data_IF_729285549100
#
_entry.id   IF_729285549100
#
_cell.length_a   1.000
_cell.length_b   1.000
_cell.length_c   1.000
_cell.angle_alpha   90.00
_cell.angle_beta   90.00
_cell.angle_gamma   90.00
#
_symmetry.space_group_name_H-M   'P 1'
#
loop_
_entity.id
_entity.type
_entity.pdbx_description
1 polymer ?
#
# COMPACT_ATOMS: atom_id res chain seq x y z
N UNK A 1 -16.09 -5.11 12.57
CA UNK A 1 -16.63 -4.89 11.08
C UNK A 1 -16.25 -3.73 10.71
N UNK A 2 -15.83 -3.66 9.02
CA UNK A 2 -15.65 -2.60 8.53
C UNK A 2 -16.35 -0.91 8.84
N UNK A 3 -17.29 -1.52 9.06
CA UNK A 3 -18.92 -0.10 9.26
C UNK A 3 -18.45 0.42 10.67
N UNK A 4 -18.02 -0.52 11.81
CA UNK A 4 -17.76 0.68 13.04
C UNK A 4 -16.57 0.92 12.78
N UNK A 5 -15.10 0.68 11.71
CA UNK A 5 -14.27 1.08 12.05
C UNK A 5 -14.06 2.73 11.23
N UNK A 6 -15.19 2.88 9.88
CA UNK A 6 -15.81 3.82 9.37
C UNK A 6 -15.84 5.04 10.07
N UNK A 7 -17.08 4.73 11.12
CA UNK A 7 -17.79 5.07 12.02
C UNK A 7 -16.86 5.72 13.32
N UNK A 8 -16.20 4.94 13.83
CA UNK A 8 -14.56 5.33 14.40
C UNK A 8 -14.34 7.01 13.79
N UNK A 9 -13.66 6.29 12.09
CA UNK A 9 -13.19 7.28 11.68
C UNK A 9 -13.66 8.79 11.47
N UNK A 10 -14.90 8.77 11.38
CA UNK A 10 -15.90 10.10 10.78
C UNK A 10 -15.97 10.45 12.71
N UNK A 11 -16.34 10.15 13.58
CA UNK A 11 -16.24 10.50 14.85
C UNK A 11 -14.70 11.16 15.28
N UNK A 12 -13.74 10.31 14.88
CA UNK A 12 -12.16 10.87 15.18
C UNK A 12 -11.87 12.03 14.39
N UNK A 13 -12.73 12.23 13.02
CA UNK A 13 -12.04 13.42 12.12
C UNK A 13 -10.87 12.64 11.29
N UNK A 14 -10.74 11.64 11.51
CA UNK A 14 -9.77 10.75 10.69
C UNK A 14 -10.54 10.43 9.26
N UNK A 15 -9.89 11.20 7.91
CA UNK A 15 -10.21 11.21 6.86
C UNK A 15 -10.11 10.11 5.86
N UNK A 16 -9.51 8.79 6.50
CA UNK A 16 -9.12 7.66 5.62
C UNK A 16 -9.37 6.11 6.36
N UNK A 17 -9.51 5.21 6.27
CA UNK A 17 -9.12 3.95 6.65
C UNK A 17 -8.77 3.48 5.89
N UNK A 18 -7.55 2.62 6.08
CA UNK A 18 -6.19 2.10 5.60
C UNK A 18 -6.88 -0.21 5.90
N UNK A 19 -6.81 -0.72 4.82
CA UNK A 19 -7.06 -2.10 5.20
C UNK A 19 -5.96 -2.69 3.62
N UNK A 20 -5.88 -3.95 4.16
CA UNK A 20 -5.35 -5.07 3.28
C UNK A 20 -6.30 -6.26 3.11
N UNK A 21 -7.56 -5.47 2.16
CA UNK A 21 -9.11 -6.33 2.25
C UNK A 21 -8.65 -7.82 1.68
N UNK A 22 -7.60 -8.44 1.67
CA UNK A 22 -7.05 -9.89 1.35
C UNK A 22 -6.87 -9.87 -0.08
N UNK A 23 -7.05 -11.24 -0.82
CA UNK A 23 -6.50 -11.85 -2.36
C UNK A 23 -7.34 -11.26 -2.66
N UNK A 24 -7.15 -10.22 -3.85
CA UNK A 24 -7.86 -9.70 -5.33
C UNK A 24 -7.49 -10.44 -6.28
N UNK A 25 -8.96 -11.37 -6.82
CA UNK A 25 -8.52 -11.76 -7.80
C UNK A 25 -8.01 -11.42 -9.27
N UNK A 26 -7.00 -12.23 -9.85
CA UNK A 26 -6.45 -12.04 -11.03
C UNK A 26 -6.92 -11.97 -12.48
N UNK A 27 -7.89 -13.08 -12.20
CA UNK A 27 -9.08 -13.14 -13.58
C UNK A 27 -10.01 -12.40 -13.10
N UNK A 28 -10.53 -11.29 -13.94
CA UNK A 28 -12.12 -10.38 -13.47
C UNK A 28 -13.37 -11.34 -14.06
N UNK A 29 -12.86 -12.08 -14.89
CA UNK A 29 -13.85 -13.03 -15.33
C UNK A 29 -14.73 -13.72 -14.27
N UNK A 30 -13.67 -14.34 -13.46
CA UNK A 30 -13.99 -15.23 -12.19
C UNK A 30 -15.32 -14.54 -11.26
N UNK A 31 -15.58 -15.74 -10.71
CA UNK A 31 -17.27 -15.59 -9.58
C UNK A 31 -16.53 -14.49 -8.79
N UNK A 32 -15.49 -15.06 -7.78
CA UNK A 32 -14.65 -14.53 -6.73
C UNK A 32 -14.28 -12.87 -7.28
N UNK A 33 -13.62 -12.39 -8.08
CA UNK A 33 -13.53 -11.40 -8.51
C UNK A 33 -14.92 -10.37 -8.68
N UNK A 34 -15.95 -10.72 -9.24
CA UNK A 34 -16.92 -10.08 -9.10
C UNK A 34 -17.84 -9.61 -8.24
N UNK A 35 -17.73 -10.86 -7.05
CA UNK A 35 -18.14 -11.42 -5.53
C UNK A 35 -17.17 -9.54 -5.07
N UNK A 36 -16.19 -9.82 -5.00
CA UNK A 36 -15.26 -8.98 -4.31
C UNK A 36 -15.38 -7.35 -4.99
N UNK A 37 -15.82 -7.07 -6.15
CA UNK A 37 -16.34 -6.01 -6.59
C UNK A 37 -17.27 -5.48 -5.96
N UNK A 38 -18.81 -6.11 -6.18
CA UNK A 38 -19.79 -5.79 -5.78
C UNK A 38 -19.76 -5.45 -4.01
N UNK A 39 -19.07 -6.78 -3.38
CA UNK A 39 -18.69 -6.11 -2.05
C UNK A 39 -18.33 -4.79 -1.58
N UNK A 40 -16.88 -4.39 -2.03
CA UNK A 40 -16.38 -3.44 -1.73
C UNK A 40 -16.71 -2.31 -2.58
N UNK A 41 -18.11 -2.17 -3.62
CA UNK A 41 -18.61 -1.32 -3.67
C UNK A 41 -19.69 -0.43 -3.00
N UNK A 42 -20.40 -1.68 -2.20
CA UNK A 42 -21.41 -1.55 -0.98
C UNK A 42 -20.42 -0.18 0.39
N UNK A 43 -19.36 -1.35 0.43
CA UNK A 43 -18.66 -0.71 1.44
C UNK A 43 -17.70 0.23 1.40
N UNK A 44 -17.79 0.57 0.10
CA UNK A 44 -17.21 1.97 -0.24
C UNK A 44 -18.13 3.28 -0.57
N UNK A 45 -19.04 2.99 -0.73
CA UNK A 45 -20.58 3.76 -0.61
C UNK A 45 -20.66 3.84 0.63
N UNK A 46 -20.73 3.20 1.34
CA UNK A 46 -21.03 3.42 3.14
C UNK A 46 -19.80 4.17 3.65
N UNK A 47 -18.57 4.49 3.58
CA UNK A 47 -17.26 5.03 3.58
C UNK A 47 -17.74 6.65 2.91
N UNK A 48 -18.25 6.63 1.92
CA UNK A 48 -18.48 7.72 1.29
C UNK A 48 -19.43 8.95 1.99
N UNK A 49 -20.82 7.89 2.54
CA UNK A 49 -21.71 8.67 2.58
C UNK A 49 -21.11 9.55 4.38
N UNK A 50 -20.00 9.03 4.52
CA UNK A 50 -19.76 9.28 5.94
C UNK A 50 -18.39 10.10 5.47
N UNK A 51 -17.74 10.63 4.41
CA UNK A 51 -16.57 11.53 3.82
C UNK A 51 -15.58 11.12 4.46
N UNK A 52 -15.62 9.43 4.22
CA UNK A 52 -14.71 8.72 4.93
C UNK A 52 -14.30 8.00 3.31
N UNK A 53 -12.92 8.09 3.06
CA UNK A 53 -11.81 7.40 2.41
C UNK A 53 -11.43 6.41 2.68
N UNK A 54 -11.21 5.04 1.75
CA UNK A 54 -10.49 3.60 1.68
C UNK A 54 -9.22 3.83 0.61
N UNK A 55 -8.57 3.23 1.74
CA UNK A 55 -6.81 3.36 1.21
C UNK A 55 -6.95 1.43 1.25
N UNK A 56 -6.76 1.27 -0.15
CA UNK A 56 -6.18 0.01 -0.43
C UNK A 56 -4.79 -0.48 0.29
N UNK A 57 -4.45 -1.13 1.00
CA UNK A 57 -2.74 -1.81 1.34
C UNK A 57 -2.67 -2.75 -0.16
N UNK A 58 -1.42 -2.64 -0.69
CA UNK A 58 -0.68 -3.68 -1.37
C UNK A 58 -0.85 -4.91 -0.53
N UNK A 59 -1.12 -6.01 -1.50
CA UNK A 59 -1.33 -7.26 -1.50
C UNK A 59 -0.13 -7.97 -2.02
N UNK A 60 -1.00 -9.32 -2.29
CA UNK A 60 -0.45 -10.68 -3.26
C UNK A 60 -1.35 -10.11 -4.92
N UNK A 61 -1.82 -8.99 -4.71
CA UNK A 61 -2.33 -8.87 -6.25
C UNK A 61 -1.26 -8.22 -7.18
N UNK A 62 -1.24 -8.54 -8.07
CA UNK A 62 -0.82 -6.90 -9.39
C UNK A 62 -1.07 -5.66 -9.26
N UNK A 63 -0.06 -4.86 -9.33
CA UNK A 63 -0.65 -3.12 -9.48
C UNK A 63 -1.55 -3.06 -10.55
N UNK A 64 -1.67 -3.93 -11.42
CA UNK A 64 -2.62 -3.30 -12.08
C UNK A 64 -4.26 -4.45 -11.89
N UNK A 65 -4.36 -5.54 -11.34
CA UNK A 65 -5.29 -6.07 -10.53
C UNK A 65 -5.74 -4.84 -9.94
N UNK A 66 -4.69 -4.39 -8.96
CA UNK A 66 -5.31 -3.33 -8.25
C UNK A 66 -5.82 -1.99 -8.56
N UNK A 67 -5.46 -1.59 -9.30
CA UNK A 67 -5.90 -0.45 -10.36
C UNK A 67 -7.69 -0.69 -11.11
N UNK A 68 -7.45 -1.93 -11.73
CA UNK A 68 -8.83 -2.38 -12.21
C UNK A 68 -9.99 -2.35 -11.28
N UNK A 69 -9.60 -2.88 -10.43
CA UNK A 69 -10.56 -3.22 -8.84
C UNK A 69 -11.08 -1.72 -8.02
N UNK A 70 -10.07 -0.88 -8.11
CA UNK A 70 -9.97 0.28 -7.51
C UNK A 70 -11.66 0.97 -9.26
N UNK A 71 -11.33 0.63 -10.09
CA UNK A 71 -11.87 1.23 -11.67
C UNK A 71 -13.31 0.46 -11.44
N UNK A 72 -13.43 -0.41 -11.39
CA UNK A 72 -14.30 -1.53 -11.13
C UNK A 72 -15.13 -0.83 -10.04
N UNK A 73 -14.74 -0.99 -8.72
CA UNK A 73 -15.43 0.00 -7.48
C UNK A 73 -16.17 1.29 -7.25
N UNK A 74 -15.67 2.46 -8.61
CA UNK A 74 -15.92 2.99 -9.00
C UNK A 74 -16.31 4.47 -7.91
N UNK A 75 -16.17 4.02 -7.14
CA UNK A 75 -17.27 5.10 -6.10
C UNK A 75 -16.62 6.48 -6.25
N UNK A 76 -15.01 6.42 -6.36
CA UNK A 76 -14.87 7.64 -6.54
C UNK A 76 -13.72 8.13 -5.22
N UNK A 77 -13.94 7.12 -4.14
CA UNK A 77 -13.28 7.68 -2.73
C UNK A 77 -12.61 6.57 -2.42
N UNK A 78 -12.34 5.42 -2.88
CA UNK A 78 -11.10 4.60 -3.10
C UNK A 78 -9.69 4.83 -3.99
N UNK A 79 -8.97 4.83 -2.61
CA UNK A 79 -7.32 4.58 -3.12
C UNK A 79 -6.18 3.79 -2.65
N UNK A 80 -4.97 4.06 -2.93
CA UNK A 80 -3.66 2.88 -2.59
C UNK A 80 -3.02 3.80 -0.85
N UNK A 81 -2.85 2.60 -0.16
CA UNK A 81 -1.85 2.97 0.51
C UNK A 81 -0.71 1.90 0.12
N UNK A 82 -0.11 2.37 -0.73
CA UNK A 82 1.18 1.63 -0.87
C UNK A 82 2.46 1.17 -0.12
N UNK A 83 2.11 -0.50 0.62
CA UNK A 83 3.67 -0.94 1.13
C UNK A 83 4.58 -1.19 -0.61
N UNK A 84 5.62 -0.76 -0.31
CA UNK A 84 6.34 -1.06 -0.98
C UNK A 84 7.07 -2.43 -0.93
N UNK A 85 7.03 -2.94 0.19
CA UNK A 85 8.08 -3.87 0.55
C UNK A 85 6.47 -4.76 0.25
N UNK A 86 5.54 -5.15 0.47
CA UNK A 86 4.28 -5.85 0.36
C UNK A 86 4.45 -7.14 -1.14
N UNK A 87 5.01 -5.75 -2.11
CA UNK A 87 4.92 -6.29 -3.62
C UNK A 87 6.41 -7.02 -3.93
N UNK A 88 7.21 -6.77 -3.05
CA UNK A 88 8.77 -7.84 -3.13
C UNK A 88 8.20 -8.81 -2.30
N UNK A 89 7.75 -8.38 -1.51
CA UNK A 89 7.93 -10.27 -0.38
C UNK A 89 6.72 -10.70 -0.81
N UNK A 90 5.38 -10.44 -2.17
CA UNK A 90 4.93 -11.41 -2.55
C UNK A 90 4.95 -11.96 -3.94
N UNK A 91 6.39 -11.06 -4.39
CA UNK A 91 6.73 -11.73 -5.91
C UNK A 91 6.03 -11.04 -6.85
N UNK A 92 5.11 -9.76 -6.45
CA UNK A 92 4.16 -9.45 -7.87
C UNK A 92 4.85 -8.34 -8.26
N UNK A 93 5.08 -6.91 -8.19
CA UNK A 93 5.86 -6.28 -9.11
C UNK A 93 7.35 -5.61 -8.14
N UNK A 94 7.96 -4.80 -9.18
CA UNK A 94 9.33 -3.79 -8.85
C UNK A 94 8.27 -2.94 -8.15
N UNK A 95 8.52 -2.06 -6.90
CA UNK A 95 7.67 -1.01 -6.50
C UNK A 95 8.12 0.30 -7.36
N UNK A 96 8.73 0.52 -7.86
CA UNK A 96 9.54 1.66 -8.48
C UNK A 96 8.51 1.64 -9.71
N UNK A 97 8.02 0.31 -10.24
CA UNK A 97 7.49 0.58 -11.41
C UNK A 97 5.54 0.50 -11.12
N UNK A 98 5.17 -0.09 -10.28
CA UNK A 98 4.16 0.21 -9.24
C UNK A 98 3.65 1.40 -8.78
N UNK A 99 4.82 2.15 -8.50
CA UNK A 99 4.61 3.58 -8.13
C UNK A 99 4.41 4.14 -9.45
N UNK A 100 4.86 3.74 -10.60
CA UNK A 100 5.12 4.74 -11.45
C UNK A 100 3.34 4.34 -11.83
N UNK A 101 3.01 3.29 -12.15
CA UNK A 101 1.19 2.59 -12.34
C UNK A 101 0.61 3.17 -11.86
N UNK A 102 0.75 3.13 -10.47
CA UNK A 102 -0.48 3.83 -9.93
C UNK A 102 -0.73 4.97 -9.48
N UNK A 103 0.60 6.38 -9.73
CA UNK A 103 0.54 7.63 -9.65
C UNK A 103 -0.23 8.25 -8.57
N UNK A 104 -1.27 9.31 -9.00
CA UNK A 104 -2.16 10.15 -8.38
C UNK A 104 -3.37 8.89 -7.38
N UNK A 105 -3.13 7.59 -7.90
CA UNK A 105 -3.96 6.93 -6.50
C UNK A 105 -3.16 6.68 -5.59
N UNK A 106 -2.04 6.79 -5.15
CA UNK A 106 -1.18 6.67 -4.10
C UNK A 106 -1.77 7.97 -3.11
N UNK A 107 -1.85 7.76 -1.90
CA UNK A 107 -2.38 8.88 -0.64
C UNK A 107 -1.59 8.29 0.52
N UNK A 108 -0.83 7.15 0.39
CA UNK A 108 -0.13 7.17 1.23
C UNK A 108 1.09 5.97 1.69
N UNK A 109 2.14 5.86 1.55
CA UNK A 109 2.91 4.79 1.48
C UNK A 109 3.83 4.44 3.09
N UNK A 110 3.94 3.19 3.15
CA UNK A 110 4.05 2.47 4.18
C UNK A 110 5.72 2.03 3.29
N UNK A 111 6.86 3.27 4.56
CA UNK A 111 8.00 2.83 4.62
C UNK A 111 8.30 1.83 4.89
N UNK A 112 8.44 0.29 4.44
CA UNK A 112 9.17 -1.06 4.56
C UNK A 112 9.94 -1.74 3.81
N UNK A 113 11.01 -2.30 3.99
CA UNK A 113 12.06 -2.92 2.94
C UNK A 113 12.11 -4.31 3.32
N UNK A 114 12.36 -5.02 1.96
CA UNK A 114 12.30 -6.65 2.38
C UNK A 114 13.09 -7.29 0.89
N UNK A 115 13.44 -8.19 0.87
CA UNK A 115 13.63 -9.13 -0.34
C UNK A 115 12.40 -9.38 -1.16
N UNK A 116 12.64 -10.35 -2.28
CA UNK A 116 12.09 -11.35 -3.18
C UNK A 116 12.19 -12.59 -2.44
N UNK A 117 10.84 -13.28 -2.82
CA UNK A 117 11.11 -14.91 -2.42
C UNK A 117 12.41 -15.14 -3.22
N UNK A 118 12.98 -16.15 -2.72
CA UNK A 118 13.96 -17.11 -3.05
C UNK A 118 13.34 -17.96 -4.35
N UNK A 119 14.45 -18.63 -5.59
CA UNK A 119 14.07 -19.19 -6.46
C UNK A 119 13.75 -20.59 -5.95
N UNK A 120 14.76 -21.31 -5.13
CA UNK A 120 14.92 -22.05 -4.02
C UNK A 120 13.46 -22.81 -3.17
N UNK A 121 12.62 -21.54 -2.82
CA UNK A 121 11.59 -21.55 -2.37
C UNK A 121 10.45 -20.76 -2.52
N UNK A 122 9.98 -20.53 -3.80
CA UNK A 122 9.36 -20.12 -4.56
C UNK A 122 7.89 -20.17 -3.92
N UNK A 123 7.07 -20.57 -3.06
CA UNK A 123 5.75 -20.86 -1.90
C UNK A 123 6.08 -19.92 -0.83
N UNK A 124 7.25 -19.57 -0.37
CA UNK A 124 7.45 -18.77 0.92
C UNK A 124 7.43 -16.93 0.45
N UNK A 125 6.92 -16.56 1.25
CA UNK A 125 7.45 -15.07 1.51
C UNK A 125 8.40 -14.55 1.30
N UNK A 126 8.66 -13.59 0.40
CA UNK A 126 10.17 -12.70 1.03
C UNK A 126 10.66 -12.33 2.49
N UNK A 127 11.70 -11.88 2.80
CA UNK A 127 11.88 -11.78 4.51
C UNK A 127 11.94 -10.20 4.34
N UNK A 128 10.79 -9.57 5.04
CA UNK A 128 11.37 -8.04 5.37
C UNK A 128 12.58 -8.11 6.51
N UNK A 129 13.35 -6.71 6.05
CA UNK A 129 14.49 -6.35 6.35
C UNK A 129 14.54 -5.16 6.82
N UNK A 130 15.62 -4.45 7.85
CA UNK A 130 15.77 -3.25 8.48
C UNK A 130 15.81 -2.38 7.05
N UNK A 131 15.33 -1.07 6.90
CA UNK A 131 15.68 -0.04 5.85
C UNK A 131 16.68 0.58 5.97
N UNK A 132 18.04 0.46 5.26
CA UNK A 132 17.94 0.25 4.10
C UNK A 132 18.22 -1.11 3.45
N UNK A 133 18.46 -1.76 3.82
CA UNK A 133 18.99 -3.49 4.15
C UNK A 133 18.32 -4.50 2.71
N UNK A 134 17.23 -3.98 2.27
CA UNK A 134 16.74 -4.79 1.67
C UNK A 134 16.16 -4.58 0.04
N UNK A 135 15.97 -4.57 -0.79
CA UNK A 135 15.66 -4.72 -2.07
C UNK A 135 14.58 -3.63 -2.81
N UNK A 136 14.29 -2.63 -1.60
CA UNK A 136 13.72 -1.25 -1.97
C UNK A 136 14.55 -0.02 -2.41
N UNK A 137 14.42 0.17 -3.51
CA UNK A 137 15.04 1.75 -4.21
C UNK A 137 14.05 2.57 -3.83
N UNK A 138 14.34 3.16 -2.55
CA UNK A 138 13.75 4.30 -1.70
C UNK A 138 14.33 5.31 -2.47
N UNK A 139 15.47 5.91 -3.22
CA UNK A 139 15.81 6.65 -3.33
C UNK A 139 14.90 7.16 -5.03
N UNK A 140 14.86 5.91 -5.95
CA UNK A 140 14.01 6.08 -6.99
C UNK A 140 12.87 6.35 -6.62
N UNK A 141 12.05 5.60 -5.46
CA UNK A 141 10.39 5.55 -5.45
C UNK A 141 10.20 6.85 -5.13
N UNK A 142 10.93 7.44 -3.70
CA UNK A 142 10.92 9.15 -3.56
C UNK A 142 11.00 10.16 -4.60
N UNK A 143 11.82 10.08 -5.70
CA UNK A 143 12.44 10.84 -6.58
C UNK A 143 11.14 10.77 -7.71
N UNK A 144 10.43 9.59 -8.21
CA UNK A 144 9.04 9.64 -8.45
C UNK A 144 7.70 9.94 -7.71
N UNK A 145 7.76 9.54 -6.73
CA UNK A 145 6.89 10.18 -5.72
C UNK A 145 6.71 12.10 -5.66
N UNK A 146 8.14 12.38 -5.86
CA UNK A 146 8.12 13.81 -6.49
C UNK A 146 7.80 14.64 -7.40
N UNK A 147 8.14 13.65 -8.74
CA UNK A 147 7.82 14.14 -9.86
C UNK A 147 6.31 13.80 -10.16
N UNK A 148 5.25 12.72 -9.10
CA UNK A 148 4.27 13.28 -9.38
C UNK A 148 3.48 13.64 -8.75
N UNK A 149 3.96 14.88 -8.01
CA UNK A 149 3.74 15.79 -7.31
C UNK A 149 2.97 15.23 -5.87
N UNK A 150 3.44 13.55 -5.50
CA UNK A 150 2.90 13.50 -4.51
C UNK A 150 3.29 14.48 -2.69
N UNK A 151 2.68 14.62 -2.26
CA UNK A 151 2.44 15.08 -0.88
C UNK A 151 2.09 14.78 0.03
N UNK A 152 1.74 12.90 0.20
CA UNK A 152 1.26 12.22 1.09
C UNK A 152 2.75 12.12 2.41
N UNK A 153 2.49 11.51 3.17
CA UNK A 153 3.44 10.70 4.29
C UNK A 153 4.30 9.61 3.43
N UNK A 154 5.67 9.40 4.11
CA UNK A 154 6.21 8.24 4.21
C UNK A 154 5.98 7.63 5.68
N UNK A 155 5.51 6.71 5.70
CA UNK A 155 4.97 5.93 7.65
C UNK A 155 5.94 4.83 7.60
N UNK A 156 6.20 5.29 8.49
CA UNK A 156 7.70 3.85 8.71
C UNK A 156 6.87 2.50 9.62
N UNK A 157 6.98 1.53 8.26
CA UNK A 157 5.94 0.70 9.39
C UNK A 157 7.21 -0.53 9.19
N UNK A 158 7.38 -1.59 10.76
CA UNK A 158 8.36 -1.96 11.00
C UNK A 158 7.88 -3.22 11.89
N UNK A 159 7.47 -4.54 11.19
CA UNK A 159 6.68 -5.72 11.88
C UNK A 159 8.25 -6.88 12.37
N UNK A 160 9.26 -6.65 12.25
CA UNK A 160 10.32 -6.93 12.59
C UNK A 160 10.40 -6.96 14.26
N UNK A 161 10.65 -8.21 14.93
CA UNK A 161 10.97 -8.55 16.04
C UNK A 161 12.09 -7.27 17.22
N UNK A 162 12.83 -6.92 16.51
CA UNK A 162 13.77 -5.80 17.06
C UNK A 162 13.13 -4.42 16.76
N UNK A 163 12.26 -3.96 18.09
CA UNK A 163 11.97 -2.81 17.82
C UNK A 163 12.60 -1.62 18.92
N UNK A 164 13.53 -1.15 18.46
CA UNK A 164 14.86 0.33 18.97
C UNK A 164 14.19 0.92 18.49
N UNK A 165 13.97 1.98 19.59
CA UNK A 165 14.10 3.47 19.23
C UNK A 165 15.05 4.32 18.40
N UNK A 166 16.27 3.33 18.72
CA UNK A 166 17.43 3.81 17.57
C UNK A 166 17.46 3.19 15.76
N UNK A 167 16.28 2.13 15.90
CA UNK A 167 16.44 2.19 14.31
C UNK A 167 15.55 3.18 13.78
N UNK A 168 14.42 3.40 14.88
CA UNK A 168 13.51 4.46 14.06
C UNK A 168 13.75 5.76 13.57
N UNK A 169 14.93 6.08 14.55
CA UNK A 169 15.24 7.20 14.58
C UNK A 169 16.79 7.28 13.41
N UNK A 170 17.09 6.14 13.03
CA UNK A 170 18.43 6.05 11.97
C UNK A 170 17.19 6.18 10.59
N UNK A 171 16.44 4.94 10.42
CA UNK A 171 15.71 5.20 9.63
C UNK A 171 14.85 6.33 8.89
N UNK A 172 14.30 6.91 10.02
CA UNK A 172 13.55 8.24 9.61
C UNK A 172 14.71 9.02 9.00
N UNK A 173 16.17 9.70 9.62
CA UNK A 173 16.91 10.45 9.58
C UNK A 173 17.05 9.76 7.89
N UNK A 174 17.21 8.57 7.47
CA UNK A 174 17.49 8.50 6.15
C UNK A 174 16.89 8.19 4.93
N UNK A 175 15.51 8.16 5.69
CA UNK A 175 14.32 8.79 4.73
C UNK A 175 14.10 10.26 4.43
N UNK A 176 14.47 11.08 5.40
CA UNK A 176 14.25 12.33 5.65
C UNK A 176 15.18 13.26 4.53
N UNK A 177 16.71 12.66 4.60
CA UNK A 177 17.74 12.87 3.90
C UNK A 177 17.30 12.96 2.35
N UNK A 178 16.77 11.72 2.13
CA UNK A 178 16.49 11.37 0.75
C UNK A 178 15.20 12.71 0.25
N UNK A 179 14.49 12.28 0.98
CA UNK A 179 13.10 13.95 1.16
C UNK A 179 13.65 14.86 0.97
N UNK A 180 14.89 15.54 1.87
CA UNK A 180 15.11 16.73 1.57
C UNK A 180 16.33 17.29 0.44
N UNK A 181 16.67 16.29 -0.16
CA UNK A 181 17.58 16.06 -1.47
C UNK A 181 16.83 16.68 -2.48
N UNK A 182 16.89 17.63 -3.16
CA UNK A 182 16.38 18.51 -4.20
C UNK A 182 16.65 17.72 -5.76
#
# INVERSE_FOLDING_TARGET
TYHKMIDFCQKAGVPAMHSHFGFIPEDPSCDQYKTFIFVMRQLAGYAKERGVMIYFETGQETPTTLIRALKDIGTGNVFINCDVANLLLYGKANPTDAIRLFGPLVKDIHAKDGTYPSRDNPDQLGAEKPIPEGDVDFPAIIKLLKEQGYTGALTIENELSEKSKDYLTKTRKYLQDLVDKK
#
